data_IF_336825297721
#
_entry.id   IF_336825297721
#
_cell.length_a   1.000
_cell.length_b   1.000
_cell.length_c   1.000
_cell.angle_alpha   90.00
_cell.angle_beta   90.00
_cell.angle_gamma   90.00
#
_symmetry.space_group_name_H-M   'P 1'
#
loop_
_entity.id
_entity.type
_entity.pdbx_description
1 polymer ?
#
# COMPACT_ATOMS: atom_id res chain seq x y z
N UNK A 1 -37.42 -13.01 -30.74
CA UNK A 1 -36.81 -12.69 -29.97
C UNK A 1 -35.60 -13.15 -29.28
N UNK A 2 -35.40 -14.52 -29.23
CA UNK A 2 -34.28 -14.62 -28.61
C UNK A 2 -32.94 -14.39 -28.86
N UNK A 3 -32.60 -13.83 -30.11
CA UNK A 3 -31.61 -13.18 -30.34
C UNK A 3 -30.88 -12.32 -29.25
N UNK A 4 -31.74 -11.49 -28.50
CA UNK A 4 -31.76 -11.22 -27.65
C UNK A 4 -30.33 -11.32 -26.28
N UNK A 5 -30.70 -12.62 -26.45
CA UNK A 5 -29.86 -13.23 -25.18
C UNK A 5 -28.39 -13.33 -25.32
N UNK A 6 -27.81 -13.43 -26.63
CA UNK A 6 -26.88 -13.90 -26.58
C UNK A 6 -25.71 -12.41 -26.44
N UNK A 7 -26.43 -11.34 -26.21
CA UNK A 7 -25.68 -10.16 -26.69
C UNK A 7 -25.55 -9.93 -25.13
N UNK A 8 -25.94 -10.55 -24.29
CA UNK A 8 -26.09 -10.56 -22.86
C UNK A 8 -24.94 -10.91 -22.41
N UNK A 9 -24.95 -11.70 -23.56
CA UNK A 9 -23.59 -12.84 -22.76
C UNK A 9 -22.55 -12.56 -22.72
N UNK A 10 -22.22 -12.10 -23.64
CA UNK A 10 -20.54 -11.38 -24.28
C UNK A 10 -19.97 -10.63 -23.44
N UNK A 11 -20.85 -9.70 -23.00
CA UNK A 11 -20.08 -8.74 -21.74
C UNK A 11 -19.40 -9.31 -20.94
N UNK A 12 -20.23 -10.66 -20.32
CA UNK A 12 -19.42 -10.93 -19.49
C UNK A 12 -17.93 -11.57 -19.52
N UNK A 13 -17.75 -11.88 -20.31
CA UNK A 13 -16.55 -12.78 -20.84
C UNK A 13 -15.53 -12.03 -20.35
N UNK A 14 -15.64 -10.87 -21.44
CA UNK A 14 -14.75 -9.70 -21.39
C UNK A 14 -13.92 -9.06 -20.06
N UNK A 15 -15.31 -9.26 -19.21
CA UNK A 15 -15.17 -8.41 -17.91
C UNK A 15 -14.20 -9.49 -17.08
N UNK A 16 -14.33 -10.71 -17.20
CA UNK A 16 -13.62 -11.55 -16.72
C UNK A 16 -12.17 -11.32 -16.87
N UNK A 17 -11.69 -11.43 -17.73
CA UNK A 17 -10.55 -11.16 -18.21
C UNK A 17 -9.84 -10.59 -17.79
N UNK A 18 -10.47 -8.99 -17.43
CA UNK A 18 -9.58 -7.90 -16.71
C UNK A 18 -9.80 -7.78 -15.32
N UNK A 19 -9.78 -8.90 -14.74
CA UNK A 19 -10.38 -8.72 -13.19
C UNK A 19 -8.97 -9.44 -12.53
N UNK A 20 -8.38 -10.12 -13.86
CA UNK A 20 -7.36 -10.93 -12.89
C UNK A 20 -6.08 -10.73 -12.31
N UNK A 21 -5.31 -9.48 -13.05
CA UNK A 21 -4.69 -9.09 -12.97
C UNK A 21 -4.32 -8.30 -12.17
N UNK A 22 -5.24 -7.28 -12.30
CA UNK A 22 -5.23 -5.94 -11.37
C UNK A 22 -4.33 -5.86 -9.55
N UNK A 23 -3.59 -5.18 -9.58
CA UNK A 23 -3.37 -4.92 -7.96
C UNK A 23 -3.44 -3.47 -7.77
N UNK A 24 -4.10 -3.24 -7.03
CA UNK A 24 -4.17 -1.59 -7.02
C UNK A 24 -3.05 -1.36 -6.15
N UNK A 25 -2.63 -0.24 -7.18
CA UNK A 25 -1.50 0.56 -7.27
C UNK A 25 -1.50 1.73 -6.34
N UNK A 26 -0.05 1.99 -4.91
CA UNK A 26 -0.69 2.47 -4.34
C UNK A 26 -0.11 4.04 -4.57
N UNK A 27 -0.99 4.91 -3.87
CA UNK A 27 -1.03 6.41 -3.63
C UNK A 27 -1.96 7.03 -2.75
N UNK A 28 -1.37 8.21 -2.11
CA UNK A 28 -1.80 8.74 -1.06
C UNK A 28 -1.21 9.03 0.19
N UNK A 29 -2.32 9.07 1.65
CA UNK A 29 -1.56 8.93 2.64
C UNK A 29 -2.20 7.86 3.40
N UNK A 30 -1.17 6.79 3.67
CA UNK A 30 -1.36 5.91 5.00
C UNK A 30 -1.24 6.16 5.93
N UNK A 31 -1.09 4.83 6.89
CA UNK A 31 -0.56 5.15 8.30
C UNK A 31 0.41 3.76 8.37
N UNK A 32 1.35 3.85 9.25
CA UNK A 32 1.84 2.57 10.17
C UNK A 32 1.14 2.80 11.70
N UNK A 33 0.37 1.94 12.30
CA UNK A 33 0.12 2.12 13.43
C UNK A 33 -0.36 0.61 13.95
N UNK A 34 0.15 -0.15 15.04
CA UNK A 34 0.12 -1.32 15.37
C UNK A 34 -0.99 -1.67 15.65
N UNK A 35 -1.70 -0.68 16.87
CA UNK A 35 -3.25 -0.61 17.08
C UNK A 35 -4.29 -0.12 16.13
N UNK A 36 -3.94 0.14 15.23
CA UNK A 36 -4.72 0.60 14.14
C UNK A 36 -5.46 -0.39 13.07
N UNK A 37 -6.43 -0.18 12.53
CA UNK A 37 -7.17 -1.12 11.14
C UNK A 37 -7.26 -0.84 10.03
N UNK A 38 -8.18 -1.13 9.30
CA UNK A 38 -8.10 -0.92 7.58
C UNK A 38 -7.41 -0.64 6.87
N UNK A 39 -7.93 -0.49 5.41
CA UNK A 39 -7.16 -0.78 4.20
C UNK A 39 -6.08 0.10 4.34
N UNK A 40 -6.00 1.47 4.51
CA UNK A 40 -4.86 2.27 4.73
C UNK A 40 -4.11 2.23 5.96
N UNK A 41 -4.26 1.30 7.02
CA UNK A 41 -3.04 1.29 7.49
C UNK A 41 -2.47 -0.07 7.89
N UNK A 42 -1.14 0.21 7.96
CA UNK A 42 -0.12 -1.32 8.23
C UNK A 42 -0.23 -1.29 9.48
N UNK A 43 0.02 -2.07 10.08
CA UNK A 43 0.82 -2.54 11.37
C UNK A 43 2.60 -2.07 11.85
N UNK A 44 2.99 -2.40 10.83
CA UNK A 44 4.41 -2.25 11.22
C UNK A 44 4.88 -1.63 9.86
N UNK A 45 6.10 -1.30 9.71
CA UNK A 45 6.75 -1.11 8.41
C UNK A 45 6.65 -2.36 7.63
N UNK A 46 7.60 -3.50 8.12
CA UNK A 46 7.66 -4.42 7.30
C UNK A 46 6.20 -4.66 5.88
N UNK A 47 5.53 -4.56 7.09
CA UNK A 47 3.87 -4.76 6.58
C UNK A 47 3.62 -3.90 5.10
N UNK A 48 3.95 -2.77 6.04
CA UNK A 48 4.11 -1.21 4.99
C UNK A 48 5.06 -1.72 3.29
N UNK A 49 6.55 -1.99 3.93
CA UNK A 49 6.94 -2.38 3.07
C UNK A 49 6.83 -3.80 2.04
N UNK A 50 6.13 -4.53 2.12
CA UNK A 50 5.54 -5.68 1.43
C UNK A 50 4.73 -5.52 0.62
N UNK A 51 3.15 -4.16 1.23
CA UNK A 51 2.72 -3.40 0.35
C UNK A 51 2.80 -2.95 -0.74
N UNK A 52 4.00 -1.99 -0.25
CA UNK A 52 4.85 -0.89 -1.31
C UNK A 52 5.36 -1.98 -2.53
N UNK A 53 6.16 -3.08 -2.05
CA UNK A 53 6.76 -3.71 -3.03
C UNK A 53 5.66 -4.84 -3.97
N UNK A 54 4.43 -5.30 -3.61
CA UNK A 54 3.43 -5.84 -4.46
C UNK A 54 2.81 -5.21 -5.28
N UNK A 55 2.23 -4.16 -4.56
CA UNK A 55 0.87 -3.11 -5.44
C UNK A 55 1.88 -2.31 -6.55
N UNK A 56 3.18 -2.06 -5.86
CA UNK A 56 3.95 -0.77 -6.33
C UNK A 56 2.92 0.72 -6.46
N UNK A 57 3.55 1.86 -7.19
CA UNK A 57 2.96 3.30 -6.47
C UNK A 57 2.90 3.60 -7.99
N UNK A 58 1.40 4.65 -8.27
CA UNK A 58 0.75 5.57 -9.16
C UNK A 58 0.67 6.40 -8.71
N UNK A 59 0.98 7.07 -8.13
CA UNK A 59 0.97 8.47 -7.03
C UNK A 59 2.30 8.45 -6.00
N UNK A 60 1.72 9.75 -5.44
CA UNK A 60 3.11 9.97 -4.57
C UNK A 60 2.97 9.16 -3.04
N UNK A 61 3.18 8.82 -2.42
CA UNK A 61 2.95 7.90 -1.39
C UNK A 61 3.64 8.45 0.31
N UNK A 62 2.56 8.72 1.11
CA UNK A 62 3.33 9.44 2.70
C UNK A 62 2.03 8.32 3.48
N UNK A 63 3.74 7.59 4.83
CA UNK A 63 3.25 6.83 5.68
C UNK A 63 3.28 7.61 6.85
N UNK A 64 2.38 7.82 7.59
CA UNK A 64 2.42 8.71 9.12
C UNK A 64 2.48 7.70 9.99
N UNK A 65 3.60 7.65 10.69
CA UNK A 65 3.87 6.59 11.30
C UNK A 65 3.32 7.35 12.81
N UNK A 66 2.67 6.41 13.46
CA UNK A 66 2.15 6.54 14.68
C UNK A 66 3.43 6.32 16.24
N UNK A 67 3.75 7.08 17.03
CA UNK A 67 4.20 7.13 17.90
C UNK A 67 4.64 5.89 18.80
N UNK A 68 5.98 5.74 19.19
CA UNK A 68 6.53 4.25 19.91
C UNK A 68 7.70 3.54 19.23
N UNK A 69 8.34 2.78 19.74
CA UNK A 69 9.15 1.97 19.08
C UNK A 69 9.16 0.77 18.29
N UNK A 70 9.41 0.78 17.02
CA UNK A 70 9.25 -0.35 15.99
C UNK A 70 10.54 -1.04 15.64
N UNK A 71 10.55 -2.27 16.44
CA UNK A 71 12.07 -3.20 16.89
C UNK A 71 11.71 -4.28 15.45
N UNK A 72 12.44 -3.31 14.36
CA UNK A 72 12.15 -4.07 12.77
C UNK A 72 13.11 -3.52 12.60
N UNK A 73 13.57 -4.25 10.73
CA UNK A 73 14.76 -4.05 10.11
C UNK A 73 14.01 -3.46 9.05
N UNK A 74 13.75 -2.59 8.74
CA UNK A 74 13.16 -2.03 7.81
C UNK A 74 14.08 -2.11 6.22
N UNK A 75 13.04 -2.82 5.35
CA UNK A 75 14.21 -3.37 3.89
C UNK A 75 13.42 -2.64 2.65
N UNK A 76 13.51 -1.53 2.09
CA UNK A 76 12.74 -1.75 1.05
C UNK A 76 13.44 -1.67 -0.20
N UNK A 77 12.83 -3.06 -1.04
CA UNK A 77 13.97 -3.06 -2.29
C UNK A 77 13.32 -2.21 -3.71
N UNK A 78 13.80 -1.94 -4.82
CA UNK A 78 13.15 -1.45 -5.71
C UNK A 78 11.28 -1.79 -5.80
N UNK A 79 10.84 -0.25 -5.96
CA UNK A 79 9.31 -0.04 -6.37
C UNK A 79 8.46 0.12 -6.87
N UNK A 80 8.09 -0.76 -8.05
CA UNK A 80 7.43 0.04 -9.60
C UNK A 80 6.82 1.08 -9.36
N UNK A 81 7.01 1.74 -10.23
CA UNK A 81 6.21 3.14 -10.36
C UNK A 81 6.71 4.46 -9.57
N UNK A 82 7.86 4.23 -9.27
CA UNK A 82 8.51 5.49 -8.46
C UNK A 82 9.39 6.04 -9.53
N UNK A 83 9.26 7.91 -9.15
CA UNK A 83 10.35 8.48 -9.80
C UNK A 83 10.21 9.67 -8.48
N UNK A 84 10.49 10.87 -9.58
CA UNK A 84 11.07 11.77 -8.91
C UNK A 84 9.79 12.67 -8.51
N UNK A 85 8.32 12.17 -8.83
CA UNK A 85 7.05 12.74 -8.31
C UNK A 85 6.10 11.77 -7.34
N UNK A 86 6.59 10.86 -7.80
CA UNK A 86 5.72 9.81 -7.17
C UNK A 86 6.98 9.10 -5.87
N UNK A 87 7.18 9.67 -4.98
CA UNK A 87 8.08 9.46 -4.33
C UNK A 87 6.91 8.36 -2.78
N UNK A 88 8.49 8.14 -2.18
CA UNK A 88 7.96 7.33 -0.84
C UNK A 88 8.12 7.96 0.42
N UNK A 89 7.15 8.70 1.34
CA UNK A 89 7.68 9.63 2.14
C UNK A 89 7.25 8.54 3.41
N UNK A 90 8.16 8.37 4.69
CA UNK A 90 7.56 7.79 5.91
C UNK A 90 7.77 9.42 6.85
N UNK A 91 6.99 9.51 7.91
CA UNK A 91 7.21 10.77 8.35
C UNK A 91 6.27 9.88 10.01
N UNK A 92 6.61 11.17 10.99
CA UNK A 92 5.95 11.07 12.48
C UNK A 92 4.30 11.39 12.06
N UNK A 93 3.23 10.53 12.65
CA UNK A 93 1.86 11.48 12.18
C UNK A 93 2.21 12.87 13.25
N UNK A 94 1.28 13.69 12.52
CA UNK A 94 1.68 14.78 13.28
C UNK A 94 1.00 14.97 14.26
N UNK A 95 -0.26 14.17 15.06
CA UNK A 95 -0.71 13.80 16.15
C UNK A 95 -0.22 12.82 17.34
N UNK A 96 1.63 12.39 17.10
CA UNK A 96 2.00 12.22 17.89
C UNK A 96 2.56 12.82 18.74
N UNK A 97 2.88 12.57 20.22
CA UNK A 97 3.07 13.60 21.71
C UNK A 97 4.45 13.18 21.66
N UNK A 98 4.97 12.38 21.09
CA UNK A 98 6.17 10.97 21.27
C UNK A 98 6.99 10.19 20.15
N UNK A 99 8.29 10.69 19.68
CA UNK A 99 8.65 10.05 18.63
C UNK A 99 8.34 8.70 18.40
N UNK A 100 8.31 8.87 16.71
CA UNK A 100 8.23 6.96 16.22
C UNK A 100 9.76 7.02 16.00
N UNK A 101 9.89 5.56 16.65
CA UNK A 101 11.55 5.26 16.34
C UNK A 101 11.24 3.40 15.70
N UNK A 102 12.48 3.49 14.95
CA UNK A 102 13.11 2.09 14.28
C UNK A 102 13.90 1.76 15.07
N UNK A 103 14.28 0.37 15.57
CA UNK A 103 15.71 0.16 16.12
C UNK A 103 15.46 -1.39 16.06
N UNK A 104 16.73 -1.58 15.61
CA UNK A 104 17.49 -3.03 15.21
C UNK A 104 18.90 -3.22 15.68
N UNK A 105 18.88 -4.46 16.30
CA UNK A 105 20.51 -4.61 16.23
C UNK A 105 20.53 -5.78 15.93
N UNK A 106 21.53 -5.46 15.11
CA UNK A 106 22.17 -7.01 14.62
C UNK A 106 22.89 -7.75 14.98
N UNK A 107 22.78 -8.72 15.30
CA UNK A 107 23.33 -9.70 15.95
C UNK A 107 24.99 -10.47 14.51
#
# INVERSE_FOLDING_TARGET
>A
MRRNLLKAVLPFVAFVVGSVSAFAQMSGTYTINPSGSGTSNYTSFTAAAAALTTNGVNGAVVFNVSQGTYTEQLTIPAVSGTSTTNTITFQANPANTAPAEITYSPT
#
